data_IF_862003779626
#
_entry.id   IF_862003779626
#
_cell.length_a   1.000
_cell.length_b   1.000
_cell.length_c   1.000
_cell.angle_alpha   90.00
_cell.angle_beta   90.00
_cell.angle_gamma   90.00
#
_symmetry.space_group_name_H-M   'P 1'
#
loop_
_entity.id
_entity.type
_entity.pdbx_description
1 polymer ?
#
# COMPACT_ATOMS: atom_id res chain seq x y z
N UNK A 1 -1.41 -8.26 30.27
CA UNK A 1 -0.24 -7.75 28.85
C UNK A 1 0.28 -6.68 29.20
N UNK A 2 1.34 -5.77 30.05
CA UNK A 2 1.85 -5.46 30.94
C UNK A 2 1.71 -3.83 29.29
N UNK A 3 1.68 -2.63 29.87
CA UNK A 3 1.83 -0.90 28.49
C UNK A 3 3.09 -1.30 28.33
N UNK A 4 4.28 -1.55 28.53
CA UNK A 4 5.54 -1.36 28.01
C UNK A 4 5.81 -2.81 27.28
N UNK A 5 5.41 -3.39 27.12
CA UNK A 5 5.38 -4.95 25.97
C UNK A 5 3.99 -3.98 24.65
N UNK A 6 3.51 -3.87 25.00
CA UNK A 6 2.27 -3.18 23.91
C UNK A 6 3.04 -2.29 23.06
N UNK A 7 3.79 -1.19 23.82
CA UNK A 7 4.60 -0.18 23.30
C UNK A 7 6.00 -0.85 22.30
N UNK A 8 6.49 -1.75 23.10
CA UNK A 8 7.22 -2.67 22.01
C UNK A 8 7.16 -3.69 21.10
N UNK A 9 5.80 -4.02 21.02
CA UNK A 9 5.29 -5.12 19.86
C UNK A 9 4.80 -4.04 18.94
N UNK A 10 4.47 -3.00 19.21
CA UNK A 10 4.01 -1.98 18.40
C UNK A 10 5.24 -1.03 17.56
N UNK A 11 6.57 -0.93 18.34
CA UNK A 11 7.37 -0.06 17.64
C UNK A 11 8.37 -1.51 16.53
N UNK A 12 8.28 -2.91 17.58
CA UNK A 12 8.95 -3.78 16.61
C UNK A 12 8.22 -4.16 15.26
N UNK A 13 6.78 -4.10 15.48
CA UNK A 13 5.91 -4.33 13.98
C UNK A 13 6.01 -3.26 13.20
N UNK A 14 6.33 -2.14 13.42
CA UNK A 14 6.33 -0.97 12.39
C UNK A 14 7.73 -0.78 11.72
N UNK A 15 8.77 -1.20 12.88
CA UNK A 15 10.06 -0.89 11.82
C UNK A 15 10.50 -2.17 11.17
N UNK A 16 9.51 -3.53 11.71
CA UNK A 16 10.06 -4.58 10.40
C UNK A 16 9.40 -4.42 9.24
N UNK A 17 8.09 -3.94 9.78
CA UNK A 17 7.27 -3.49 8.51
C UNK A 17 7.85 -2.65 7.52
N UNK A 18 8.33 -1.36 7.98
CA UNK A 18 9.26 -0.43 7.41
C UNK A 18 10.11 -1.28 6.25
N UNK A 19 11.19 -1.62 6.70
CA UNK A 19 11.86 -2.49 6.22
C UNK A 19 11.58 -3.29 5.12
N UNK A 20 10.93 -4.54 5.47
CA UNK A 20 9.71 -5.31 4.68
C UNK A 20 9.56 -4.13 3.30
N UNK A 21 8.55 -3.26 3.48
CA UNK A 21 7.99 -2.32 2.44
C UNK A 21 9.57 -1.82 2.00
N UNK A 22 10.03 -1.20 1.84
CA UNK A 22 11.57 -0.46 1.60
C UNK A 22 12.20 -1.81 0.57
N UNK A 23 12.33 -2.91 0.91
CA UNK A 23 12.12 -3.78 0.36
C UNK A 23 12.14 -4.19 -1.18
N UNK A 24 10.76 -4.49 -0.51
CA UNK A 24 9.72 -4.29 -1.72
C UNK A 24 9.31 -3.54 -2.87
N UNK A 25 9.62 -2.22 -2.37
CA UNK A 25 9.63 -0.87 -2.73
C UNK A 25 11.16 -1.22 -3.80
N UNK A 26 12.44 -1.37 -3.57
CA UNK A 26 13.26 -1.74 -3.84
C UNK A 26 13.54 -2.97 -5.25
N UNK A 27 12.83 -3.90 -4.90
CA UNK A 27 12.43 -5.11 -5.55
C UNK A 27 11.57 -4.94 -6.49
N UNK A 28 10.65 -3.95 -6.87
CA UNK A 28 9.71 -3.43 -7.45
C UNK A 28 9.96 -2.50 -8.47
N UNK A 29 10.98 -1.47 -8.10
CA UNK A 29 11.55 -0.29 -8.63
C UNK A 29 12.73 -0.77 -9.61
N UNK A 30 13.59 -1.82 -9.22
CA UNK A 30 14.28 -2.52 -10.16
C UNK A 30 13.27 -3.04 -11.24
N UNK A 31 12.69 -3.95 -11.19
CA UNK A 31 12.03 -4.70 -12.51
C UNK A 31 10.80 -3.75 -12.88
N UNK A 32 10.17 -2.16 -12.11
CA UNK A 32 9.65 -1.52 -12.76
C UNK A 32 10.39 -0.31 -13.62
N UNK A 33 11.37 -0.49 -13.53
CA UNK A 33 12.50 0.68 -14.37
C UNK A 33 13.77 -0.04 -15.09
N UNK A 34 14.13 -1.28 -14.96
CA UNK A 34 15.28 -2.10 -15.78
C UNK A 34 14.84 -1.68 -17.48
N UNK A 35 15.75 -1.29 -17.84
CA UNK A 35 15.65 -1.40 -19.43
C UNK A 35 14.63 0.23 -19.67
N UNK A 36 14.11 0.94 -18.89
CA UNK A 36 13.24 2.44 -19.18
C UNK A 36 14.41 3.37 -19.74
N UNK A 37 14.35 4.41 -20.37
CA UNK A 37 14.91 5.61 -20.03
C UNK A 37 14.02 6.19 -19.51
N UNK A 38 14.15 7.55 -19.01
CA UNK A 38 13.72 8.38 -18.14
C UNK A 38 12.04 8.67 -18.28
N UNK A 39 11.39 8.40 -17.34
CA UNK A 39 10.01 8.51 -18.03
C UNK A 39 9.42 8.14 -18.91
N UNK A 40 9.76 6.68 -19.38
CA UNK A 40 9.21 5.55 -20.33
C UNK A 40 8.38 4.76 -19.68
N UNK A 41 7.83 4.98 -18.06
CA UNK A 41 6.98 4.41 -17.45
C UNK A 41 5.72 3.88 -18.59
N UNK A 42 5.37 2.99 -18.69
CA UNK A 42 4.14 2.61 -19.33
C UNK A 42 3.17 1.94 -18.13
N UNK A 43 3.77 1.91 -16.55
CA UNK A 43 2.86 1.63 -16.05
C UNK A 43 2.95 -0.33 -15.68
N UNK A 44 3.08 -0.91 -14.43
CA UNK A 44 3.25 -1.68 -14.16
C UNK A 44 1.95 -2.73 -14.13
N UNK A 45 2.04 -4.47 -14.67
CA UNK A 45 0.86 -4.72 -14.54
C UNK A 45 0.97 -5.80 -12.93
N UNK A 46 1.79 -5.35 -12.44
CA UNK A 46 1.68 -5.90 -10.95
C UNK A 46 2.63 -4.68 -9.94
N UNK A 47 1.78 -4.10 -9.79
CA UNK A 47 1.81 -2.77 -8.28
C UNK A 47 2.36 -3.48 -7.03
N UNK A 48 3.86 -3.78 -6.83
CA UNK A 48 4.16 -4.49 -5.71
C UNK A 48 3.89 -3.58 -4.20
N UNK A 49 4.50 -2.56 -4.08
CA UNK A 49 3.98 -1.48 -3.15
C UNK A 49 2.57 -1.63 -2.46
N UNK A 50 1.75 -1.88 -3.72
CA UNK A 50 0.55 -1.94 -2.86
C UNK A 50 -0.46 -2.99 -2.47
N UNK A 51 0.84 -4.01 -2.65
CA UNK A 51 0.35 -5.82 -2.20
C UNK A 51 0.58 -5.12 -0.45
N UNK A 52 1.63 -4.44 -0.18
CA UNK A 52 2.24 -4.58 1.40
C UNK A 52 1.32 -3.89 2.04
N UNK A 53 0.63 -2.65 1.39
CA UNK A 53 -0.47 -1.85 1.82
C UNK A 53 -1.99 -2.81 2.35
N UNK A 54 -2.39 -3.71 1.36
CA UNK A 54 -2.77 -4.46 1.98
C UNK A 54 -3.02 -5.66 2.82
N UNK A 55 -1.67 -6.04 3.31
CA UNK A 55 -1.02 -7.15 3.61
C UNK A 55 -1.03 -6.45 5.11
N UNK A 56 -0.45 -5.17 5.39
CA UNK A 56 0.05 -4.16 6.17
C UNK A 56 -1.40 -4.14 6.98
N UNK A 57 -2.29 -3.61 6.26
CA UNK A 57 -3.74 -2.95 6.91
C UNK A 57 -4.58 -4.03 7.31
N UNK A 58 -4.83 -5.21 6.87
CA UNK A 58 -5.38 -6.32 6.55
C UNK A 58 -4.69 -7.02 8.40
N UNK A 59 -3.47 -7.75 7.76
CA UNK A 59 -3.10 -8.64 9.50
C UNK A 59 -2.57 -7.50 9.86
N UNK A 60 -1.88 -6.56 10.53
CA UNK A 60 -1.74 -5.44 11.46
C UNK A 60 -2.61 -4.73 11.72
N UNK A 61 -3.92 -4.59 10.75
CA UNK A 61 -4.84 -2.83 11.18
C UNK A 61 -3.67 -2.14 11.29
N UNK A 62 -4.67 -0.88 11.89
CA UNK A 62 -4.06 0.61 12.04
C UNK A 62 -2.51 0.48 12.45
N UNK A 63 -2.30 -0.05 13.23
CA UNK A 63 -0.75 0.03 14.37
C UNK A 63 0.12 -0.19 12.75
N UNK A 64 -0.32 -0.48 11.65
CA UNK A 64 0.78 -0.87 10.47
C UNK A 64 0.89 0.54 9.55
N UNK A 65 -0.14 1.62 10.01
CA UNK A 65 -0.31 2.73 9.61
C UNK A 65 1.18 3.39 9.40
N UNK A 66 1.87 3.93 10.39
CA UNK A 66 3.04 4.96 10.28
C UNK A 66 4.08 4.20 9.52
N UNK A 67 4.30 2.96 10.08
CA UNK A 67 5.43 2.21 8.75
C UNK A 67 5.19 2.54 7.25
N UNK A 68 3.80 2.26 7.01
CA UNK A 68 3.12 2.38 5.84
C UNK A 68 3.40 3.42 5.13
N UNK A 69 2.82 4.34 5.62
CA UNK A 69 2.95 5.99 5.22
C UNK A 69 4.43 6.09 5.03
N UNK A 70 5.51 6.06 6.20
CA UNK A 70 6.65 6.05 6.29
C UNK A 70 7.58 5.69 5.14
N UNK A 71 7.00 4.19 4.20
CA UNK A 71 7.50 3.85 3.30
C UNK A 71 6.86 4.68 2.18
N UNK A 72 5.74 5.02 2.09
CA UNK A 72 5.63 5.62 0.39
C UNK A 72 6.14 7.02 0.91
N UNK A 73 6.46 7.63 1.45
CA UNK A 73 7.25 8.69 1.45
C UNK A 73 8.66 8.47 1.09
N UNK A 74 9.50 8.04 2.06
CA UNK A 74 10.81 7.29 1.34
C UNK A 74 11.40 6.42 0.88
N UNK A 75 9.87 5.58 0.30
CA UNK A 75 10.32 4.67 -1.08
C UNK A 75 11.10 5.31 -2.56
N UNK A 76 10.14 6.51 -3.21
CA UNK A 76 10.53 7.12 -4.29
C UNK A 76 11.26 7.92 -3.81
N UNK A 77 11.57 8.38 -2.74
CA UNK A 77 12.60 9.49 -2.60
C UNK A 77 14.36 8.69 -2.37
N UNK A 78 13.77 7.55 -1.80
CA UNK A 78 15.23 6.98 -1.62
C UNK A 78 15.61 5.89 -3.05
N UNK A 79 14.53 5.56 -3.81
CA UNK A 79 14.68 4.19 -4.72
C UNK A 79 14.69 4.76 -5.34
N UNK A 80 15.53 5.29 -6.67
CA UNK A 80 15.40 5.85 -8.30
C UNK A 80 14.40 6.99 -8.00
N UNK A 81 14.73 8.33 -7.20
CA UNK A 81 14.04 9.02 -7.31
C UNK A 81 13.64 10.20 -8.52
N UNK A 82 14.73 9.89 -9.42
CA UNK A 82 14.34 11.01 -10.78
C UNK A 82 13.76 9.83 -11.73
N UNK A 83 12.79 8.63 -10.98
CA UNK A 83 11.71 8.06 -12.20
C UNK A 83 10.57 7.97 -11.71
N UNK A 84 10.35 9.25 -10.90
CA UNK A 84 8.86 9.30 -10.01
C UNK A 84 8.63 10.63 -10.14
N UNK A 85 7.36 11.11 -10.72
CA UNK A 85 6.56 12.45 -10.83
C UNK A 85 6.57 13.37 -9.29
N UNK A 86 6.23 14.26 -9.14
CA UNK A 86 6.17 14.82 -7.97
C UNK A 86 4.99 14.98 -7.49
N UNK A 87 4.00 14.32 -7.91
CA UNK A 87 2.77 13.94 -7.38
C UNK A 87 2.64 12.88 -6.41
N UNK A 88 3.69 12.06 -6.77
CA UNK A 88 3.59 10.46 -6.72
C UNK A 88 3.36 10.21 -5.30
N UNK A 89 3.94 11.27 -4.20
CA UNK A 89 3.56 10.55 -2.97
C UNK A 89 2.09 10.65 -2.28
N UNK A 90 1.35 12.11 -3.56
CA UNK A 90 0.08 12.09 -2.42
C UNK A 90 -0.57 11.17 -3.32
N UNK A 91 -0.59 10.81 -4.76
CA UNK A 91 -0.84 9.62 -5.34
C UNK A 91 -0.78 8.06 -4.48
N UNK A 92 0.24 8.05 -4.05
CA UNK A 92 0.55 6.99 -2.90
C UNK A 92 -0.44 7.24 -1.59
N UNK A 93 -0.45 8.27 -1.42
CA UNK A 93 -1.72 7.93 0.11
C UNK A 93 -2.84 7.60 -0.19
N UNK A 94 -3.52 8.17 -1.73
CA UNK A 94 -4.38 8.14 -2.23
C UNK A 94 -4.61 6.76 -2.56
N UNK A 95 -3.53 5.72 -2.44
CA UNK A 95 -3.67 4.74 -2.79
C UNK A 95 -3.93 3.69 -1.51
N UNK A 96 -3.39 4.06 -0.48
CA UNK A 96 -3.15 3.76 0.59
C UNK A 96 -4.93 3.84 1.50
N UNK A 97 -5.22 5.11 1.10
CA UNK A 97 -6.82 5.35 1.16
C UNK A 97 -7.51 4.28 0.77
N UNK A 98 -7.48 4.16 -0.57
CA UNK A 98 -8.11 2.51 -1.26
C UNK A 98 -8.26 1.28 -0.83
N UNK A 99 -7.58 1.39 0.13
CA UNK A 99 -6.73 -0.11 0.88
C UNK A 99 -7.47 -0.43 1.92
N UNK A 100 -7.63 0.70 3.12
CA UNK A 100 -7.93 1.41 3.98
C UNK A 100 -10.27 1.21 3.99
N UNK A 101 -10.75 1.81 2.74
CA UNK A 101 -11.93 1.68 2.28
C UNK A 101 -12.23 0.34 1.60
N UNK A 102 -11.36 -0.09 0.98
CA UNK A 102 -11.91 -1.19 0.76
C UNK A 102 -12.33 -2.89 1.88
N UNK A 103 -11.23 -2.46 3.13
CA UNK A 103 -11.13 -2.99 3.92
C UNK A 103 -12.69 -3.24 5.04
N UNK A 104 -12.58 -1.69 4.98
CA UNK A 104 -13.99 -1.03 5.67
C UNK A 104 -15.59 -1.09 5.03
N UNK A 105 -15.35 -1.41 3.64
CA UNK A 105 -16.79 -2.02 2.79
C UNK A 105 -16.93 -3.05 2.78
N UNK A 106 -15.56 -4.36 3.16
CA UNK A 106 -15.76 -5.89 3.32
C UNK A 106 -16.49 -5.95 4.43
N UNK A 107 -16.00 -5.29 5.27
CA UNK A 107 -16.74 -5.32 7.22
C UNK A 107 -17.90 -4.96 6.95
N UNK A 108 -18.20 -3.50 6.03
CA UNK A 108 -19.73 -3.30 6.42
C UNK A 108 -20.89 -4.06 5.72
N UNK A 109 -19.97 -4.86 4.70
CA UNK A 109 -20.81 -5.53 3.65
C UNK A 109 -21.84 -6.67 4.55
N UNK A 110 -21.26 -6.92 5.48
CA UNK A 110 -22.15 -8.20 6.60
C UNK A 110 -21.99 -9.79 5.43
N UNK A 111 -20.94 -9.09 5.36
CA UNK A 111 -20.85 -10.78 3.93
C UNK A 111 -21.46 -11.66 5.04
N UNK A 112 -21.87 -13.11 4.14
CA UNK A 112 -21.87 -14.48 4.86
C UNK A 112 -20.79 -14.79 5.27
N UNK A 113 -19.50 -14.43 5.01
CA UNK A 113 -18.19 -15.41 4.93
C UNK A 113 -17.83 -15.39 6.41
N UNK A 114 -17.96 -16.58 7.03
CA UNK A 114 -17.14 -16.34 8.43
C UNK A 114 -15.54 -16.19 8.25
N UNK A 115 -15.22 -15.27 9.14
CA UNK A 115 -13.91 -14.84 8.96
C UNK A 115 -13.68 -13.18 10.16
N UNK A 116 -12.80 -13.66 10.35
CA UNK A 116 -11.85 -11.79 10.79
C UNK A 116 -10.64 -11.50 9.54
N UNK A 117 -10.75 -10.31 9.14
CA UNK A 117 -9.70 -9.82 8.59
C UNK A 117 -8.45 -9.57 9.01
N UNK A 118 -8.61 -9.26 10.15
CA UNK A 118 -7.75 -8.99 11.28
C UNK A 118 -6.92 -10.45 11.95
N UNK A 119 -6.04 -11.13 11.54
CA UNK A 119 -5.48 -12.09 12.29
C UNK A 119 -4.83 -12.94 11.11
N UNK A 120 -4.22 -14.00 11.46
CA UNK A 120 -3.59 -15.15 10.55
C UNK A 120 -4.18 -15.92 9.70
N UNK A 121 -4.23 -16.02 8.12
CA UNK A 121 -4.71 -16.77 7.31
C UNK A 121 -4.97 -17.61 7.29
N UNK A 122 -6.46 -17.73 7.56
CA UNK A 122 -6.97 -19.02 7.28
C UNK A 122 -7.72 -18.96 6.11
N UNK A 123 -7.94 -20.31 5.78
CA UNK A 123 -9.68 -20.24 4.24
C UNK A 123 -11.02 -19.95 5.00
N UNK A 124 -11.29 -19.31 5.66
CA UNK A 124 -12.47 -18.64 5.63
C UNK A 124 -12.13 -17.57 5.77
N UNK A 125 -11.06 -16.72 6.37
CA UNK A 125 -10.62 -15.29 6.10
C UNK A 125 -9.73 -14.31 4.78
N UNK A 126 -9.36 -16.14 3.91
CA UNK A 126 -8.97 -15.96 2.26
C UNK A 126 -9.75 -14.96 1.99
N UNK A 127 -11.18 -15.33 1.31
CA UNK A 127 -12.36 -14.95 0.69
C UNK A 127 -12.28 -13.26 1.14
N UNK A 128 -12.42 -12.90 2.07
CA UNK A 128 -12.54 -11.44 2.31
C UNK A 128 -11.29 -11.20 2.07
N UNK A 129 -9.51 -11.27 2.39
CA UNK A 129 -8.90 -11.05 2.11
C UNK A 129 -8.60 -10.80 0.24
N UNK A 130 -9.23 -11.90 -0.34
CA UNK A 130 -8.99 -11.74 -2.00
C UNK A 130 -10.00 -10.81 -2.63
N UNK A 131 -11.36 -10.55 -1.44
CA UNK A 131 -12.02 -9.54 -2.06
C UNK A 131 -11.42 -7.53 -1.47
N UNK A 132 -10.97 -8.24 -0.83
CA UNK A 132 -9.99 -6.46 -0.28
C UNK A 132 -8.94 -6.28 -1.16
N UNK A 133 -8.15 -7.20 -2.09
CA UNK A 133 -7.36 -6.96 -2.77
C UNK A 133 -8.21 -6.45 -3.91
N UNK A 134 -9.04 -7.06 -4.57
CA UNK A 134 -9.83 -6.78 -5.64
C UNK A 134 -10.75 -5.55 -5.99
N UNK A 135 -10.97 -5.04 -4.70
CA UNK A 135 -11.84 -3.68 -4.14
C UNK A 135 -10.52 -2.69 -4.29
N UNK A 136 -9.67 -2.95 -3.20
CA UNK A 136 -8.40 -1.74 -2.97
C UNK A 136 -7.73 -1.88 -4.52
N UNK A 137 -7.57 -3.02 -5.62
CA UNK A 137 -6.70 -2.66 -6.87
C UNK A 137 -7.70 -1.55 -7.54
N UNK A 138 -9.12 -1.85 -7.77
CA UNK A 138 -10.15 -1.26 -8.47
C UNK A 138 -9.86 0.18 -7.85
N UNK A 139 -10.49 0.19 -6.58
CA UNK A 139 -10.34 1.82 -5.77
C UNK A 139 -8.93 2.66 -6.73
N UNK A 140 -7.80 1.77 -6.20
CA UNK A 140 -6.64 2.33 -6.36
C UNK A 140 -6.50 2.77 -8.05
N UNK A 141 -6.78 2.20 -8.71
CA UNK A 141 -6.38 2.40 -9.93
C UNK A 141 -7.36 3.60 -10.24
N UNK A 142 -8.43 3.70 -9.73
CA UNK A 142 -9.58 5.11 -10.14
C UNK A 142 -8.89 5.93 -9.28
N UNK A 143 -8.67 6.28 -8.56
CA UNK A 143 -8.16 7.36 -7.23
C UNK A 143 -6.57 7.60 -7.61
N UNK A 144 -5.65 7.05 -8.00
CA UNK A 144 -4.57 7.17 -8.20
C UNK A 144 -4.44 8.17 -9.75
N UNK A 145 -4.71 7.33 -10.82
CA UNK A 145 -5.28 7.77 -12.51
C UNK A 145 -6.02 9.30 -12.43
N UNK A 146 -6.97 9.09 -11.75
CA UNK A 146 -7.54 11.15 -11.38
C UNK A 146 -6.51 12.13 -11.01
N UNK A 147 -6.29 11.39 -9.40
CA UNK A 147 -4.97 12.64 -9.36
C UNK A 147 -3.70 12.78 -9.86
N UNK A 148 -3.22 11.92 -10.59
CA UNK A 148 -2.23 12.29 -11.53
C UNK A 148 -2.85 12.97 -12.36
N UNK A 149 -3.82 12.24 -13.60
CA UNK A 149 -4.23 12.91 -15.15
C UNK A 149 -4.28 14.61 -14.42
N UNK A 150 -5.15 15.11 -13.02
CA UNK A 150 -5.99 16.03 -13.04
C UNK A 150 -4.49 16.89 -12.15
N UNK A 151 -4.10 16.70 -11.55
CA UNK A 151 -2.76 17.35 -10.52
C UNK A 151 -1.22 17.62 -10.96
N UNK A 152 -0.41 16.47 -11.95
CA UNK A 152 0.81 16.59 -12.32
C UNK A 152 0.79 17.66 -13.54
N UNK A 153 -0.38 18.00 -14.15
CA UNK A 153 0.31 19.19 -15.48
C UNK A 153 -0.15 20.17 -14.68
N UNK A 154 -0.56 20.78 -13.15
CA UNK A 154 -0.64 21.70 -12.56
C UNK A 154 0.70 22.13 -12.10
N UNK A 155 1.07 21.32 -11.90
CA UNK A 155 2.80 21.29 -11.02
C UNK A 155 3.97 21.86 -11.89
N UNK A 156 3.76 21.17 -13.13
CA UNK A 156 4.75 21.66 -13.88
C UNK A 156 4.04 22.90 -15.00
N UNK A 157 3.52 23.52 -14.61
CA UNK A 157 3.27 24.78 -15.13
C UNK A 157 3.84 26.04 -14.34
#
# INVERSE_FOLDING_TARGET
>A
MNINSRFKDFILTNLMLYFFAMGVWSLWSYFAFVGLEKMDWQGSMVYLPHGIRVLGICFFGLKSLPALMAAEITGPLFINPEQYMGIWSLASMASLASVFLARELVKYSQSNIKGSIVGPIKFENFRLLVLVIILSGLLNSISVNIIISYLEPVINL
#
